data_IF_777969081114
#
_entry.id   IF_777969081114
#
_cell.length_a   1.000
_cell.length_b   1.000
_cell.length_c   1.000
_cell.angle_alpha   90.00
_cell.angle_beta   90.00
_cell.angle_gamma   90.00
#
_symmetry.space_group_name_H-M   'P 1'
#
loop_
_entity.id
_entity.type
_entity.pdbx_description
1 polymer ?
#
# COMPACT_ATOMS: atom_id res chain seq x y z
N UNK A 1 21.39 -30.46 35.09
CA UNK A 1 21.11 -31.22 34.07
C UNK A 1 19.23 -30.99 34.11
N UNK A 2 18.70 -31.03 35.06
CA UNK A 2 17.17 -30.80 35.26
C UNK A 2 16.47 -29.27 34.95
N UNK A 3 17.40 -28.51 35.62
CA UNK A 3 17.22 -27.30 35.05
C UNK A 3 17.11 -26.43 33.79
N UNK A 4 18.74 -27.04 33.23
CA UNK A 4 18.87 -26.75 32.09
C UNK A 4 18.04 -27.32 31.11
N UNK A 5 17.41 -28.47 31.07
CA UNK A 5 16.22 -29.05 30.35
C UNK A 5 14.95 -28.43 30.24
N UNK A 6 14.29 -27.56 31.36
CA UNK A 6 13.30 -26.95 31.87
C UNK A 6 13.51 -25.63 31.01
N UNK A 7 14.81 -24.96 31.45
CA UNK A 7 14.46 -23.58 30.39
C UNK A 7 14.79 -23.49 29.19
N UNK A 8 15.66 -24.67 28.79
CA UNK A 8 15.70 -25.47 26.78
C UNK A 8 13.92 -25.50 26.71
N UNK A 9 13.03 -26.07 27.37
CA UNK A 9 11.94 -26.55 27.12
C UNK A 9 11.15 -25.24 26.95
N UNK A 10 11.36 -24.02 27.95
CA UNK A 10 10.44 -22.67 27.98
C UNK A 10 10.92 -21.96 27.01
N UNK A 11 12.32 -22.11 26.71
CA UNK A 11 12.53 -21.31 25.70
C UNK A 11 12.25 -21.98 24.24
N UNK A 12 11.90 -23.29 23.94
CA UNK A 12 11.14 -23.96 22.61
C UNK A 12 10.01 -23.32 22.35
N UNK A 13 9.07 -23.63 23.11
CA UNK A 13 8.09 -23.37 23.72
C UNK A 13 7.77 -21.99 23.08
N UNK A 14 8.08 -20.95 23.50
CA UNK A 14 8.63 -18.99 23.45
C UNK A 14 8.57 -19.01 21.52
N UNK A 15 9.69 -19.85 21.73
CA UNK A 15 9.94 -19.73 19.93
C UNK A 15 9.08 -20.25 19.32
N UNK A 16 8.42 -20.95 19.43
CA UNK A 16 7.31 -21.95 18.75
C UNK A 16 5.93 -21.07 19.02
N UNK A 17 5.91 -20.70 20.07
CA UNK A 17 4.21 -19.78 20.09
C UNK A 17 4.58 -18.42 18.93
N UNK A 18 5.86 -17.50 19.50
CA UNK A 18 5.70 -16.64 18.73
C UNK A 18 5.84 -16.83 17.31
N UNK A 19 6.62 -18.48 17.00
CA UNK A 19 6.45 -18.68 15.06
C UNK A 19 4.87 -18.62 14.56
N UNK A 20 4.72 -19.56 15.98
CA UNK A 20 2.79 -19.62 15.18
C UNK A 20 1.61 -18.70 15.17
N UNK A 21 2.28 -17.27 16.28
CA UNK A 21 1.45 -15.82 16.16
C UNK A 21 2.02 -15.46 15.23
N UNK A 22 3.25 -15.34 14.04
CA UNK A 22 3.33 -15.19 12.50
C UNK A 22 3.01 -15.71 11.77
N UNK A 23 2.97 -17.09 11.80
CA UNK A 23 2.53 -17.68 10.40
C UNK A 23 1.08 -17.16 10.47
N UNK A 24 0.28 -16.70 11.47
CA UNK A 24 -1.43 -16.65 11.27
C UNK A 24 -1.69 -15.58 11.80
N UNK A 25 -0.80 -14.39 11.84
CA UNK A 25 -1.27 -12.85 11.36
C UNK A 25 -0.69 -12.81 9.82
N UNK A 26 0.08 -13.64 8.68
CA UNK A 26 0.13 -13.24 7.62
C UNK A 26 -0.82 -14.08 7.16
N UNK A 27 -1.49 -14.78 7.36
CA UNK A 27 -2.62 -15.71 6.82
C UNK A 27 -3.36 -14.50 6.79
N UNK A 28 -3.58 -13.86 7.02
CA UNK A 28 -4.84 -12.72 7.02
C UNK A 28 -4.51 -11.82 5.98
N UNK A 29 -3.72 -11.42 5.46
CA UNK A 29 -3.66 -10.76 3.96
C UNK A 29 -3.16 -11.14 2.71
N UNK A 30 -4.40 -11.23 2.35
CA UNK A 30 -4.73 -12.03 0.74
C UNK A 30 -5.03 -10.79 -0.44
N UNK A 31 -3.99 -10.54 -0.85
CA UNK A 31 -3.73 -9.76 -2.24
C UNK A 31 -4.32 -9.89 -3.38
N UNK A 32 -4.85 -9.17 -4.02
CA UNK A 32 -5.31 -9.31 -5.43
C UNK A 32 -4.54 -8.41 -6.14
N UNK A 33 -3.90 -9.23 -7.35
CA UNK A 33 -3.08 -8.44 -8.17
C UNK A 33 -3.31 -7.67 -8.91
N UNK A 34 -3.25 -6.77 -9.31
CA UNK A 34 -3.87 -5.85 -10.96
C UNK A 34 -2.37 -5.45 -11.73
N UNK A 35 -2.24 -6.09 -12.52
CA UNK A 35 -1.00 -5.93 -13.84
C UNK A 35 -1.20 -5.77 -15.22
N UNK A 36 0.14 -5.78 -15.75
CA UNK A 36 -0.11 -5.77 -16.82
C UNK A 36 -1.01 -7.36 -17.83
N UNK A 37 -0.90 -8.13 -17.05
CA UNK A 37 -2.28 -8.92 -17.49
C UNK A 37 -4.06 -8.71 -17.38
N UNK A 38 -3.89 -8.04 -16.53
CA UNK A 38 -5.12 -7.76 -16.27
C UNK A 38 -5.71 -6.32 -16.88
N UNK A 39 -4.52 -5.39 -17.71
CA UNK A 39 -4.40 -3.78 -19.01
C UNK A 39 -3.77 -3.19 -18.19
N UNK A 40 -3.51 -3.70 -17.29
CA UNK A 40 -2.39 -2.04 -16.50
C UNK A 40 -1.86 -1.40 -17.44
N UNK A 41 -1.42 -0.32 -18.15
CA UNK A 41 -0.97 0.15 -18.63
C UNK A 41 0.55 0.29 -18.51
N UNK A 42 0.99 0.20 -17.43
CA UNK A 42 2.45 -0.32 -16.95
C UNK A 42 2.28 -0.70 -15.33
N UNK A 43 3.53 -1.90 -14.98
CA UNK A 43 3.34 -2.23 -13.53
C UNK A 43 4.25 -1.29 -12.17
N UNK A 44 4.48 0.10 -13.10
CA UNK A 44 5.11 1.35 -12.10
C UNK A 44 4.36 2.00 -11.34
N UNK A 45 2.71 1.97 -10.40
CA UNK A 45 2.32 2.56 -9.54
C UNK A 45 2.76 3.53 -8.82
N UNK A 46 2.19 5.11 -9.14
CA UNK A 46 3.27 5.64 -8.03
C UNK A 46 1.75 6.62 -7.36
N UNK A 47 0.28 6.59 -8.28
CA UNK A 47 -0.65 7.12 -7.65
C UNK A 47 -1.32 6.65 -7.77
N UNK A 48 -2.52 6.95 -6.65
CA UNK A 48 -4.30 5.65 -6.61
C UNK A 48 -4.55 6.73 -6.24
N UNK A 49 -6.13 7.16 -6.97
CA UNK A 49 -7.44 7.84 -6.28
C UNK A 49 -8.60 7.14 -6.62
N UNK A 50 -9.64 6.83 -5.48
CA UNK A 50 -11.18 6.49 -5.67
C UNK A 50 -11.77 8.09 -6.49
N UNK A 51 -12.54 8.02 -7.26
CA UNK A 51 -13.17 9.64 -7.92
C UNK A 51 -14.69 9.20 -7.17
N UNK A 52 -15.56 10.21 -7.23
CA UNK A 52 -16.52 10.01 -6.85
C UNK A 52 -17.44 9.35 -7.23
N UNK A 53 -17.70 8.61 -8.43
CA UNK A 53 -18.43 7.89 -8.83
C UNK A 53 -17.69 6.24 -8.36
N UNK A 54 -16.63 5.74 -8.05
CA UNK A 54 -16.21 5.03 -7.26
C UNK A 54 -15.29 3.81 -8.18
N UNK A 55 -15.00 5.41 -9.33
CA UNK A 55 -13.81 4.61 -9.95
C UNK A 55 -12.63 4.36 -9.34
N UNK A 56 -11.46 3.40 -9.41
CA UNK A 56 -9.81 3.35 -9.30
C UNK A 56 -9.32 3.78 -10.56
N UNK A 57 -8.73 5.27 -9.83
CA UNK A 57 -7.64 5.54 -10.98
C UNK A 57 -6.07 4.97 -10.70
N UNK A 58 -5.55 4.95 -11.52
CA UNK A 58 -3.87 4.32 -11.48
C UNK A 58 -3.22 5.41 -12.22
N UNK A 59 -2.07 6.20 -11.58
CA UNK A 59 -1.27 6.77 -12.15
C UNK A 59 0.00 5.97 -12.50
N UNK A 60 0.22 5.70 -13.45
CA UNK A 60 1.52 4.94 -13.60
C UNK A 60 2.64 5.55 -15.01
N UNK A 61 4.00 4.87 -14.49
CA UNK A 61 4.74 5.32 -15.84
C UNK A 61 4.58 5.39 -17.29
N UNK A 62 3.46 4.88 -17.64
CA UNK A 62 2.96 5.09 -19.00
C UNK A 62 1.50 4.97 -19.43
N UNK A 63 1.14 6.55 -18.50
CA UNK A 63 -0.20 6.91 -18.58
C UNK A 63 -1.35 6.39 -17.58
N UNK A 64 -2.40 6.93 -17.92
CA UNK A 64 -3.43 6.86 -16.87
C UNK A 64 -4.36 5.59 -16.92
N UNK A 65 -4.89 5.46 -15.89
CA UNK A 65 -5.96 4.07 -15.80
C UNK A 65 -6.91 4.25 -14.90
N UNK A 66 -8.06 3.77 -15.64
CA UNK A 66 -9.13 4.08 -14.85
C UNK A 66 -10.04 2.51 -14.90
N UNK A 67 -10.28 1.96 -13.54
CA UNK A 67 -10.54 0.48 -13.25
C UNK A 67 -12.20 0.34 -12.95
N UNK A 68 -12.98 -0.20 -12.92
CA UNK A 68 -14.51 -0.19 -12.75
C UNK A 68 -14.44 -1.10 -11.62
N UNK A 69 -13.70 -1.61 -11.37
CA UNK A 69 -13.95 -3.07 -10.55
C UNK A 69 -14.36 -4.40 -11.49
N UNK A 70 -13.56 -4.73 -12.66
CA UNK A 70 -13.69 -5.37 -13.66
C UNK A 70 -12.95 -5.36 -14.76
N UNK A 71 -12.92 -4.66 -15.09
CA UNK A 71 -11.92 -4.10 -16.65
C UNK A 71 -10.88 -2.76 -16.33
N UNK A 72 -9.89 -2.20 -16.91
CA UNK A 72 -9.41 -1.41 -17.09
C UNK A 72 -9.39 -0.85 -18.15
N UNK A 73 -9.68 0.73 -18.06
CA UNK A 73 -9.58 1.74 -19.46
C UNK A 73 -8.18 2.22 -19.14
N UNK A 74 -7.35 2.07 -20.29
CA UNK A 74 -6.21 2.86 -20.61
C UNK A 74 -5.87 4.18 -21.00
N UNK A 75 -6.07 5.39 -20.34
CA UNK A 75 -6.32 6.82 -20.94
C UNK A 75 -4.54 7.20 -21.60
N UNK A 76 -4.31 6.48 -23.11
CA UNK A 76 -3.02 6.75 -23.42
C UNK A 76 -3.27 8.68 -23.78
N UNK A 77 -1.77 8.98 -24.10
CA UNK A 77 -1.45 10.15 -25.10
C UNK A 77 -1.31 10.36 -26.08
N UNK A 78 -2.25 8.76 -26.91
CA UNK A 78 -1.76 8.88 -28.50
C UNK A 78 -2.81 9.62 -29.21
N UNK A 79 -4.08 9.70 -28.42
CA UNK A 79 -5.28 10.44 -29.10
C UNK A 79 -5.22 11.50 -28.65
N UNK A 80 -5.21 12.53 -29.70
CA UNK A 80 -4.74 14.08 -29.89
C UNK A 80 -5.96 14.21 -29.39
N UNK A 81 -6.88 13.90 -29.38
CA UNK A 81 -8.39 14.76 -29.19
C UNK A 81 -8.62 14.69 -27.10
N UNK A 82 -7.48 14.04 -26.92
CA UNK A 82 -7.79 14.00 -25.09
C UNK A 82 -6.25 13.69 -24.48
N UNK A 83 -4.93 14.33 -25.26
CA UNK A 83 -4.01 13.77 -24.91
C UNK A 83 -3.19 14.41 -23.32
N UNK A 84 -3.31 13.79 -22.68
CA UNK A 84 -2.06 14.15 -21.39
C UNK A 84 -0.55 14.16 -22.25
N UNK A 85 -0.33 15.14 -22.77
CA UNK A 85 1.15 15.56 -23.63
C UNK A 85 2.22 14.62 -22.72
N UNK A 86 2.12 13.75 -21.80
CA UNK A 86 3.61 13.08 -21.09
C UNK A 86 2.45 11.37 -20.60
N UNK A 87 3.07 10.95 -20.38
CA UNK A 87 2.89 9.13 -19.90
C UNK A 87 3.03 9.61 -18.37
N UNK A 88 4.05 9.70 -17.49
CA UNK A 88 4.44 9.51 -16.09
C UNK A 88 3.72 10.26 -15.30
N UNK A 89 2.47 9.47 -15.00
CA UNK A 89 1.51 9.90 -14.00
C UNK A 89 2.08 9.84 -12.34
N UNK A 90 2.53 10.92 -11.60
CA UNK A 90 3.01 11.09 -10.28
C UNK A 90 1.83 11.36 -9.05
N UNK A 91 0.97 11.93 -9.62
CA UNK A 91 -0.32 12.75 -8.68
C UNK A 91 -1.67 12.39 -9.23
N UNK A 92 -2.46 12.43 -8.29
CA UNK A 92 -4.15 12.62 -8.99
C UNK A 92 -4.83 13.19 -7.69
N UNK A 93 -5.65 14.05 -8.08
CA UNK A 93 -6.23 14.56 -6.92
C UNK A 93 -8.20 14.74 -7.89
N UNK A 94 -9.57 14.81 -7.19
CA UNK A 94 -10.61 15.22 -7.72
C UNK A 94 -11.15 16.05 -6.79
N UNK A 95 -11.59 17.41 -7.53
CA UNK A 95 -11.95 18.52 -7.31
C UNK A 95 -13.24 18.47 -6.90
N UNK A 96 -14.18 19.56 -6.36
CA UNK A 96 -15.47 20.13 -5.80
C UNK A 96 -16.37 19.96 -6.76
N UNK A 97 -15.80 19.84 -8.25
CA UNK A 97 -16.44 20.22 -9.67
C UNK A 97 -16.34 18.69 -10.21
N UNK A 98 -16.25 17.86 -9.59
CA UNK A 98 -15.25 16.51 -9.85
C UNK A 98 -14.63 16.34 -11.14
N UNK A 99 -13.99 17.23 -11.15
CA UNK A 99 -12.64 17.08 -12.50
C UNK A 99 -11.35 16.32 -11.96
N UNK A 100 -10.72 15.67 -12.60
CA UNK A 100 -9.78 15.04 -11.95
C UNK A 100 -8.43 15.60 -12.51
N UNK A 101 -7.51 16.44 -11.37
CA UNK A 101 -6.41 16.86 -11.37
C UNK A 101 -5.03 15.57 -11.45
N UNK A 102 -4.37 15.15 -12.74
CA UNK A 102 -3.56 14.89 -13.24
C UNK A 102 -2.23 15.73 -13.24
N UNK A 103 -1.12 14.90 -12.36
CA UNK A 103 0.32 15.75 -12.12
C UNK A 103 1.19 14.61 -12.88
N UNK A 104 2.08 15.10 -13.55
CA UNK A 104 3.00 14.43 -14.86
C UNK A 104 4.39 14.78 -14.38
N UNK A 105 5.22 14.48 -15.04
CA UNK A 105 6.64 14.91 -15.63
C UNK A 105 6.91 16.03 -16.48
N UNK A 106 5.71 16.59 -16.69
CA UNK A 106 5.56 17.68 -17.75
C UNK A 106 4.69 18.50 -17.54
N UNK A 107 3.98 18.40 -15.90
CA UNK A 107 3.21 19.77 -15.32
C UNK A 107 1.62 19.10 -14.87
N UNK A 108 0.44 19.48 -15.38
CA UNK A 108 -0.55 19.33 -14.88
C UNK A 108 -1.68 19.30 -15.51
N UNK A 109 -2.82 18.42 -15.53
CA UNK A 109 -3.22 18.28 -16.28
C UNK A 109 -5.05 18.32 -15.39
N UNK A 110 -5.95 18.69 -16.26
CA UNK A 110 -7.05 18.46 -15.81
C UNK A 110 -8.15 18.04 -16.53
N UNK A 111 -8.38 17.00 -16.12
CA UNK A 111 -9.31 15.73 -16.81
C UNK A 111 -10.98 16.22 -16.91
N UNK A 112 -11.78 16.12 -17.75
CA UNK A 112 -13.52 17.26 -17.16
C UNK A 112 -14.13 15.51 -17.56
N UNK A 113 -14.55 14.68 -16.73
CA UNK A 113 -15.06 13.41 -16.99
C UNK A 113 -16.77 13.36 -17.86
N UNK A 114 -16.83 15.12 -17.81
CA UNK A 114 -18.34 15.29 -18.23
C UNK A 114 -18.47 15.56 -20.27
N UNK A 115 -17.16 16.14 -20.19
CA UNK A 115 -16.82 16.23 -21.49
C UNK A 115 -15.83 15.15 -22.37
N UNK A 116 -15.33 14.41 -21.77
CA UNK A 116 -14.10 13.01 -21.84
C UNK A 116 -12.86 14.01 -22.39
N UNK A 117 -12.20 15.28 -21.67
CA UNK A 117 -10.95 15.83 -22.26
C UNK A 117 -10.24 15.94 -21.28
N UNK A 118 -9.24 16.42 -21.97
CA UNK A 118 -7.70 16.63 -20.74
C UNK A 118 -7.15 18.39 -21.20
N UNK A 119 -7.20 18.79 -20.19
CA UNK A 119 -6.69 20.20 -20.57
C UNK A 119 -5.71 20.77 -19.88
N UNK A 120 -4.57 20.85 -20.74
CA UNK A 120 -3.36 21.15 -19.67
C UNK A 120 -3.58 22.35 -18.93
N UNK A 121 -3.05 22.86 -18.08
CA UNK A 121 -2.96 24.14 -17.33
C UNK A 121 -1.55 24.55 -17.61
N UNK A 122 -2.11 25.89 -18.20
CA UNK A 122 -0.89 26.46 -18.70
C UNK A 122 -1.58 28.11 -17.83
N UNK A 123 -1.81 28.18 -16.47
CA UNK A 123 -1.81 29.66 -16.32
C UNK A 123 -0.94 30.73 -16.55
N UNK A 124 -1.89 32.03 -17.86
CA UNK A 124 -0.98 32.95 -17.98
C UNK A 124 0.09 33.70 -16.87
N UNK A 125 -0.69 33.88 -15.41
CA UNK A 125 0.14 34.21 -14.15
C UNK A 125 1.58 33.90 -14.01
N UNK A 126 1.84 32.61 -14.49
CA UNK A 126 3.12 31.74 -14.08
C UNK A 126 4.06 32.19 -15.33
N UNK A 127 4.46 33.24 -15.37
CA UNK A 127 5.54 33.44 -16.31
C UNK A 127 7.01 32.11 -15.88
N UNK A 128 6.62 31.85 -15.14
CA UNK A 128 7.78 31.25 -14.55
C UNK A 128 7.87 29.49 -14.25
N UNK A 129 6.41 28.93 -14.49
CA UNK A 129 6.77 27.52 -14.75
C UNK A 129 6.68 26.92 -15.64
N UNK A 130 7.97 26.60 -15.93
CA UNK A 130 8.29 25.43 -16.71
C UNK A 130 7.41 24.58 -17.28
N UNK A 131 6.66 24.58 -18.27
CA UNK A 131 5.84 23.22 -18.51
C UNK A 131 6.37 21.70 -18.69
N UNK A 132 7.43 21.35 -17.97
CA UNK A 132 8.36 20.85 -18.13
C UNK A 132 8.87 20.17 -16.83
N UNK A 133 7.66 20.53 -16.00
CA UNK A 133 8.24 20.19 -13.88
C UNK A 133 7.39 18.85 -13.69
N UNK A 134 8.32 18.07 -12.90
CA UNK A 134 7.61 17.22 -12.57
C UNK A 134 6.89 17.18 -11.27
N UNK A 135 5.68 17.07 -11.16
CA UNK A 135 4.48 17.51 -10.17
C UNK A 135 4.82 16.43 -9.14
N UNK A 136 5.12 16.49 -7.57
CA UNK A 136 4.81 15.28 -7.15
C UNK A 136 4.16 15.03 -6.48
N UNK A 137 2.97 15.86 -6.37
CA UNK A 137 2.01 15.97 -4.97
C UNK A 137 0.56 16.70 -5.40
N UNK A 138 -0.49 16.25 -5.37
CA UNK A 138 -1.29 17.17 -5.69
C UNK A 138 -2.38 17.09 -4.46
N UNK A 139 -3.12 18.05 -3.78
CA UNK A 139 -4.39 18.03 -2.76
C UNK A 139 -4.89 19.05 -2.60
N UNK A 140 -6.10 19.26 -2.05
CA UNK A 140 -7.04 20.77 -1.67
C UNK A 140 -7.06 20.74 -0.02
N UNK A 141 -6.94 22.32 0.36
CA UNK A 141 -7.63 22.58 1.92
C UNK A 141 -8.63 22.51 1.70
N UNK A 142 -9.53 22.75 3.35
CA UNK A 142 -10.62 22.76 3.39
C UNK A 142 -11.72 23.82 2.16
N UNK A 143 -11.30 24.79 2.57
CA UNK A 143 -11.50 25.44 1.49
C UNK A 143 -12.20 24.86 -0.19
N UNK A 144 -11.24 24.47 -0.55
CA UNK A 144 -11.03 23.87 -1.89
C UNK A 144 -10.08 24.13 -2.94
N UNK A 145 -9.15 25.02 -2.28
CA UNK A 145 -7.80 25.83 -3.08
C UNK A 145 -6.78 24.48 -3.20
N UNK A 146 -6.33 24.02 -4.17
CA UNK A 146 -6.09 23.29 -4.93
C UNK A 146 -4.36 23.66 -4.37
N UNK A 147 -3.52 22.66 -4.05
CA UNK A 147 -2.18 22.78 -3.97
C UNK A 147 -1.46 22.07 -4.21
N UNK A 148 -0.08 22.41 -5.39
CA UNK A 148 0.34 21.26 -6.13
C UNK A 148 2.19 21.40 -5.92
N UNK A 149 2.15 20.32 -5.44
CA UNK A 149 3.44 20.23 -5.00
C UNK A 149 4.37 19.98 -6.23
N UNK A 150 5.68 20.71 -6.71
CA UNK A 150 6.45 20.79 -7.44
C UNK A 150 8.03 21.30 -7.04
N UNK A 151 8.69 19.80 -6.59
CA UNK A 151 9.85 20.10 -5.87
C UNK A 151 11.14 21.30 -6.27
N UNK A 152 11.31 21.35 -7.33
CA UNK A 152 12.47 22.42 -7.42
C UNK A 152 11.74 23.63 -7.72
N UNK A 153 10.27 23.82 -7.66
CA UNK A 153 9.79 25.29 -7.10
C UNK A 153 9.07 25.53 -6.42
N UNK A 154 8.83 24.44 -5.40
CA UNK A 154 8.13 24.99 -4.37
C UNK A 154 6.13 24.49 -4.36
N UNK A 155 5.46 25.44 -3.52
CA UNK A 155 3.80 25.27 -3.78
C UNK A 155 3.46 26.23 -4.91
N UNK A 156 1.99 25.26 -5.36
CA UNK A 156 1.48 26.07 -6.35
C UNK A 156 -0.16 26.46 -5.49
N UNK A 157 -0.52 27.19 -5.28
CA UNK A 157 -2.09 27.08 -4.91
C UNK A 157 -3.21 27.72 -5.78
N UNK A 158 -4.09 27.09 -6.01
CA UNK A 158 -5.15 27.37 -7.20
C UNK A 158 -6.41 27.72 -6.85
N UNK A 159 -6.31 28.86 -7.04
CA UNK A 159 -8.28 29.06 -6.59
C UNK A 159 -9.08 28.87 -7.90
N UNK A 160 -9.60 27.72 -8.12
CA UNK A 160 -10.21 27.39 -9.07
C UNK A 160 -8.94 27.01 -10.32
N UNK A 161 -9.10 26.85 -11.75
CA UNK A 161 -8.11 26.72 -12.64
C UNK A 161 -7.33 28.17 -13.38
N UNK A 162 -7.57 28.90 -12.90
CA UNK A 162 -7.15 30.98 -13.28
C UNK A 162 -6.72 30.92 -12.53
N UNK A 163 -6.50 31.02 -11.14
CA UNK A 163 -6.06 32.06 -10.37
C UNK A 163 -5.18 31.29 -9.54
N UNK A 164 -3.67 31.64 -9.75
CA UNK A 164 -2.49 30.58 -9.02
C UNK A 164 -1.85 31.64 -8.44
N UNK A 165 -0.99 31.36 -6.91
CA UNK A 165 -0.22 31.84 -6.11
C UNK A 165 1.03 30.90 -6.20
N UNK A 166 2.06 31.50 -5.96
CA UNK A 166 3.57 30.66 -6.07
C UNK A 166 4.21 31.20 -4.43
N UNK A 167 4.40 30.01 -4.08
CA UNK A 167 5.19 29.73 -2.29
C UNK A 167 6.83 29.06 -2.81
N UNK A 168 7.91 29.64 -2.98
CA UNK A 168 8.93 28.89 -3.00
C UNK A 168 9.06 29.03 -1.82
N UNK A 169 9.49 27.17 -1.65
CA UNK A 169 9.75 26.73 -0.13
C UNK A 169 11.00 27.00 -0.14
N UNK A 170 12.25 28.03 0.80
CA UNK A 170 13.32 27.55 0.31
C UNK A 170 13.58 27.92 2.42
N UNK A 171 14.48 27.28 2.65
CA UNK A 171 15.10 27.22 4.01
C UNK A 171 16.37 27.97 3.76
N UNK A 172 16.80 28.74 5.55
CA UNK A 172 17.18 29.36 6.13
C UNK A 172 19.03 28.85 6.17
N UNK A 173 18.54 27.36 5.96
CA UNK A 173 20.08 27.03 5.74
C UNK A 173 20.91 26.75 4.38
N UNK A 174 22.25 26.78 4.36
CA UNK A 174 23.25 26.80 3.61
C UNK A 174 23.71 24.90 2.87
N UNK A 175 22.18 24.51 2.79
CA UNK A 175 22.25 23.14 1.95
C UNK A 175 22.07 22.94 0.37
N UNK A 176 22.39 22.36 -0.09
CA UNK A 176 22.55 22.53 -1.67
C UNK A 176 21.19 21.89 -2.08
N UNK A 177 20.54 21.21 -1.01
CA UNK A 177 19.47 20.16 -1.88
C UNK A 177 18.05 20.41 -1.10
N UNK A 178 17.49 21.60 -0.49
CA UNK A 178 16.56 22.00 -0.04
C UNK A 178 15.32 22.22 -0.99
N UNK A 179 14.41 21.05 -0.67
CA UNK A 179 13.44 20.34 -1.87
C UNK A 179 12.14 20.39 -0.74
N UNK A 180 10.53 20.50 -1.18
CA UNK A 180 9.29 20.31 -0.56
C UNK A 180 9.44 19.04 -1.25
N UNK A 181 9.32 17.90 -0.50
CA UNK A 181 8.92 16.69 -1.21
C UNK A 181 7.53 16.09 -1.38
N UNK A 182 6.69 16.55 0.31
CA UNK A 182 5.96 15.93 0.51
C UNK A 182 4.78 17.21 1.02
N UNK A 183 3.86 16.96 0.90
CA UNK A 183 2.41 18.25 1.48
C UNK A 183 1.16 17.10 2.40
N UNK A 184 0.82 17.82 3.15
CA UNK A 184 -0.59 16.84 3.88
C UNK A 184 -1.23 18.16 4.79
N UNK A 185 -2.81 17.39 4.66
CA UNK A 185 -3.98 18.70 5.41
C UNK A 185 -4.12 18.10 6.67
N UNK A 186 -3.96 18.94 7.79
CA UNK A 186 -4.62 18.60 9.46
C UNK A 186 -5.90 18.57 9.13
N UNK A 187 -6.54 17.72 10.15
CA UNK A 187 -8.00 18.07 10.27
C UNK A 187 -8.68 19.40 10.83
N UNK A 188 -7.48 20.46 10.89
CA UNK A 188 -8.40 21.83 10.77
C UNK A 188 -8.22 22.34 9.46
N UNK A 189 -7.67 21.70 8.60
CA UNK A 189 -7.48 22.20 7.35
C UNK A 189 -6.30 22.67 7.14
N UNK A 190 -4.94 22.70 8.17
CA UNK A 190 -3.69 23.54 8.01
C UNK A 190 -2.95 22.43 6.88
N UNK A 191 -2.20 23.38 6.25
CA UNK A 191 -1.46 22.85 5.22
C UNK A 191 0.15 22.26 5.50
N UNK A 192 0.40 21.71 5.28
CA UNK A 192 1.72 21.42 5.55
C UNK A 192 2.40 20.66 5.01
N UNK A 193 4.06 20.90 5.06
CA UNK A 193 5.01 20.30 3.83
C UNK A 193 6.26 20.30 4.60
N UNK A 194 6.24 18.79 4.14
CA UNK A 194 7.71 17.97 4.47
C UNK A 194 8.86 18.42 3.88
N UNK A 195 10.06 18.43 4.20
CA UNK A 195 11.08 18.80 2.90
C UNK A 195 12.43 18.06 3.27
N UNK A 196 13.24 18.23 2.04
CA UNK A 196 14.65 17.36 2.72
C UNK A 196 15.08 18.73 2.63
N UNK A 197 15.80 17.82 4.19
CA UNK A 197 16.98 18.91 5.08
C UNK A 197 16.42 20.40 6.20
N UNK A 198 15.23 20.46 5.83
CA UNK A 198 15.05 21.95 5.95
C UNK A 198 13.82 22.13 7.10
N UNK A 199 13.35 20.66 7.47
CA UNK A 199 12.26 20.33 8.37
C UNK A 199 10.38 20.72 8.35
N UNK A 200 9.75 20.92 8.80
CA UNK A 200 8.56 21.14 8.31
C UNK A 200 8.26 22.78 7.96
N UNK A 201 7.01 23.26 7.27
CA UNK A 201 6.40 23.94 7.40
C UNK A 201 4.89 24.29 6.90
N UNK A 202 4.49 25.08 7.66
CA UNK A 202 3.10 25.06 7.83
C UNK A 202 2.80 26.96 6.69
N UNK A 203 1.39 26.33 6.44
CA UNK A 203 0.82 27.64 5.59
C UNK A 203 0.19 28.39 6.76
N UNK A 204 0.32 30.03 6.56
CA UNK A 204 -0.05 30.57 7.50
C UNK A 204 -0.89 31.61 6.93
N UNK A 205 -2.77 31.27 6.73
CA UNK A 205 -3.42 32.11 5.76
C UNK A 205 -3.37 33.23 6.53
N UNK A 206 -3.21 34.05 7.63
CA UNK A 206 -3.39 35.67 7.50
C UNK A 206 -1.99 36.55 7.32
N UNK A 207 -1.01 35.68 6.83
CA UNK A 207 0.38 36.09 6.44
C UNK A 207 0.40 35.82 4.67
N UNK A 208 -0.41 35.31 4.67
CA UNK A 208 -0.24 34.17 3.44
C UNK A 208 1.36 33.73 2.75
N UNK A 209 1.58 32.94 3.53
CA UNK A 209 3.33 32.67 3.51
C UNK A 209 3.39 31.46 4.65
N UNK A 210 4.17 30.97 4.25
CA UNK A 210 4.94 29.69 4.95
C UNK A 210 5.54 29.72 5.98
N UNK A 211 5.33 29.27 7.76
CA UNK A 211 6.28 29.43 8.66
C UNK A 211 6.86 27.68 8.89
N UNK A 212 8.28 28.34 8.98
CA UNK A 212 9.36 26.87 9.20
C UNK A 212 9.43 26.67 10.37
N UNK A 213 9.04 25.38 10.78
CA UNK A 213 9.43 24.92 11.94
C UNK A 213 10.48 23.49 11.80
N UNK A 214 11.82 24.24 12.52
CA UNK A 214 13.02 23.14 12.05
C UNK A 214 13.25 22.59 13.33
N UNK A 215 13.28 23.25 14.41
CA UNK A 215 13.38 22.13 15.99
C UNK A 215 12.26 22.05 16.94
N UNK A 216 12.16 21.16 17.76
CA UNK A 216 11.03 20.68 18.69
C UNK A 216 11.96 21.97 19.60
N UNK A 217 10.61 21.97 21.05
CA UNK A 217 10.74 22.91 21.95
C UNK A 217 12.24 22.16 22.72
N UNK A 218 12.52 21.05 22.92
CA UNK A 218 13.43 20.66 23.53
C UNK A 218 15.24 20.63 22.70
N UNK A 219 15.02 21.18 21.71
CA UNK A 219 15.96 21.74 20.51
C UNK A 219 16.72 20.36 19.50
N UNK A 220 15.45 19.16 19.48
CA UNK A 220 15.62 18.25 19.00
C UNK A 220 15.47 19.18 17.34
N UNK A 221 16.42 18.28 16.72
CA UNK A 221 16.03 18.73 15.11
C UNK A 221 15.55 18.40 13.88
N UNK A 222 14.79 18.56 13.20
CA UNK A 222 14.44 18.29 11.77
C UNK A 222 15.44 18.12 10.79
N UNK A 223 16.67 18.98 11.09
CA UNK A 223 17.75 19.65 10.09
C UNK A 223 18.08 18.11 9.29
N UNK A 224 18.59 18.01 8.53
CA UNK A 224 18.92 17.01 7.46
C UNK A 224 18.39 15.40 7.83
N UNK A 225 17.25 16.04 8.05
CA UNK A 225 16.02 15.14 7.93
C UNK A 225 15.20 14.89 6.53
N UNK A 226 15.37 13.73 5.99
CA UNK A 226 14.58 14.00 4.52
C UNK A 226 13.26 13.71 4.52
N UNK A 227 11.83 14.67 4.97
CA UNK A 227 10.85 14.01 5.10
C UNK A 227 9.81 13.65 3.72
N UNK A 228 10.35 12.18 3.71
CA UNK A 228 9.34 11.46 2.21
C UNK A 228 7.44 11.59 2.29
N UNK A 229 7.12 11.42 3.07
CA UNK A 229 5.89 11.47 3.50
C UNK A 229 5.09 11.60 4.48
N UNK A 230 4.33 12.19 4.89
CA UNK A 230 3.41 13.15 5.69
C UNK A 230 2.13 12.13 6.23
N UNK A 231 1.36 11.82 7.45
CA UNK A 231 0.51 11.76 7.37
C UNK A 231 -0.24 12.38 8.86
N UNK A 232 -1.54 13.04 9.34
CA UNK A 232 -1.73 13.15 10.52
C UNK A 232 -2.82 12.13 11.33
N UNK A 233 -2.33 11.86 12.17
CA UNK A 233 -3.62 10.98 13.44
C UNK A 233 -4.47 11.23 14.14
N UNK A 234 -4.49 12.80 14.11
CA UNK A 234 -4.67 13.33 15.08
C UNK A 234 -4.72 14.97 14.48
N UNK A 235 -5.70 15.82 15.12
CA UNK A 235 -5.19 17.44 14.67
C UNK A 235 -3.99 17.97 15.93
N UNK A 236 -3.02 17.19 16.07
CA UNK A 236 -2.10 17.75 16.94
C UNK A 236 -0.92 16.73 16.72
N UNK A 237 -0.98 15.49 16.00
CA UNK A 237 0.23 14.47 15.90
C UNK A 237 0.59 14.63 14.21
N UNK A 238 1.37 14.71 13.79
CA UNK A 238 2.00 14.43 12.42
C UNK A 238 2.65 13.25 12.39
N UNK A 239 3.11 12.24 12.21
CA UNK A 239 4.00 11.30 11.77
C UNK A 239 5.06 11.07 10.26
N UNK A 240 6.09 11.62 9.95
CA UNK A 240 6.90 11.92 9.37
C UNK A 240 7.39 10.38 9.00
N UNK A 241 7.40 9.99 8.05
CA UNK A 241 8.23 8.91 7.34
C UNK A 241 9.94 9.36 6.66
N UNK A 242 11.04 9.35 7.58
CA UNK A 242 12.34 9.82 7.11
C UNK A 242 12.61 8.91 6.00
N UNK A 243 13.61 9.38 4.81
CA UNK A 243 13.95 8.28 3.80
C UNK A 243 14.80 7.65 4.17
N UNK A 244 15.69 8.02 5.13
CA UNK A 244 16.52 6.99 5.92
C UNK A 244 16.35 5.73 6.91
N UNK A 245 14.63 5.66 6.84
CA UNK A 245 14.10 4.40 7.68
C UNK A 245 13.78 4.91 9.25
N UNK A 246 13.39 6.56 9.64
CA UNK A 246 12.82 6.23 10.57
C UNK A 246 11.61 6.83 10.13
N UNK A 247 11.11 6.61 11.56
CA UNK A 247 9.87 7.17 11.53
C UNK A 247 9.51 8.11 12.82
N UNK A 248 9.03 9.23 13.02
CA UNK A 248 9.04 10.70 13.41
C UNK A 248 7.13 10.94 14.28
N UNK A 249 7.11 11.43 15.06
CA UNK A 249 5.82 11.83 15.86
C UNK A 249 6.11 13.20 15.96
N UNK A 250 5.13 14.15 15.13
CA UNK A 250 5.43 15.94 15.65
C UNK A 250 4.44 15.99 15.87
N UNK A 251 4.01 16.79 17.42
CA UNK A 251 3.02 17.08 18.18
C UNK A 251 3.42 18.42 17.51
N UNK A 252 1.61 18.80 17.34
CA UNK A 252 2.33 20.56 16.08
C UNK A 252 1.37 21.24 17.03
N UNK A 253 1.20 21.23 18.68
CA UNK A 253 0.81 22.34 19.53
C UNK A 253 1.88 22.18 20.55
N UNK A 254 2.44 21.33 21.11
CA UNK A 254 3.42 21.18 22.24
C UNK A 254 4.68 21.28 21.58
N UNK A 255 4.86 21.26 19.82
CA UNK A 255 6.45 21.19 19.06
C UNK A 255 7.14 20.60 19.98
N UNK A 256 6.86 19.36 20.55
CA UNK A 256 7.57 18.36 20.39
C UNK A 256 8.01 17.00 19.67
N UNK A 257 9.15 16.75 19.15
CA UNK A 257 9.43 15.32 18.70
C UNK A 257 9.77 14.78 19.15
N UNK A 258 9.24 13.26 18.84
CA UNK A 258 9.50 11.95 19.15
C UNK A 258 9.69 10.78 18.12
N UNK A 259 10.13 9.58 18.73
CA UNK A 259 10.25 8.44 17.56
C UNK A 259 9.56 7.02 17.81
N UNK A 260 9.11 6.77 16.22
CA UNK A 260 8.46 5.52 16.61
C UNK A 260 9.08 4.44 16.61
N UNK A 261 9.44 3.53 17.23
CA UNK A 261 10.08 2.68 16.76
C UNK A 261 9.42 1.65 15.52
N UNK A 262 10.76 1.79 14.63
CA UNK A 262 10.68 0.99 13.59
C UNK A 262 11.61 -0.10 13.42
N UNK A 263 11.51 -1.65 12.78
CA UNK A 263 12.26 -2.60 12.52
C UNK A 263 13.08 -2.52 11.60
N UNK A 264 12.44 -1.74 10.77
CA UNK A 264 13.60 -1.76 9.31
C UNK A 264 14.96 -1.95 9.47
N UNK A 265 15.76 -2.59 8.55
CA UNK A 265 16.86 -2.83 8.64
C UNK A 265 17.29 -0.74 8.41
N UNK A 266 18.59 -0.91 8.99
CA UNK A 266 19.53 0.42 8.56
C UNK A 266 19.62 0.83 7.02
N UNK A 267 18.84 1.85 6.44
CA UNK A 267 19.14 1.90 5.24
C UNK A 267 17.53 2.09 4.64
N UNK A 268 16.74 1.15 5.42
CA UNK A 268 15.21 0.88 4.68
C UNK A 268 14.61 2.37 4.22
N UNK A 269 14.77 2.47 2.72
CA UNK A 269 14.11 3.30 2.31
C UNK A 269 12.46 3.71 2.03
N UNK A 270 12.25 4.77 3.23
CA UNK A 270 10.43 5.09 3.53
C UNK A 270 10.19 6.32 2.60
N UNK A 271 8.83 5.70 1.47
CA UNK A 271 7.99 6.46 0.77
C UNK A 271 6.48 6.75 0.87
N UNK A 272 6.26 6.26 1.70
CA UNK A 272 4.78 6.56 1.87
C UNK A 272 4.51 5.97 3.21
N UNK A 273 3.31 7.04 4.04
CA UNK A 273 3.47 6.79 5.61
C UNK A 273 1.41 7.06 5.56
N UNK A 274 0.69 6.31 6.15
CA UNK A 274 -0.58 6.22 5.90
C UNK A 274 -1.49 5.69 7.09
N UNK A 275 -2.33 7.04 8.02
CA UNK A 275 -2.85 6.41 9.60
C UNK A 275 -4.07 5.65 8.78
N UNK A 276 -4.38 4.73 9.54
CA UNK A 276 -5.74 4.12 9.31
C UNK A 276 -6.03 3.70 10.90
N UNK A 277 -6.63 4.60 11.96
CA UNK A 277 -6.62 4.58 13.11
C UNK A 277 -5.91 4.23 14.06
N UNK A 278 -5.79 2.72 14.39
CA UNK A 278 -4.26 3.10 15.60
C UNK A 278 -3.19 2.44 14.85
N UNK A 279 -3.39 2.21 13.44
CA UNK A 279 -2.58 1.29 12.58
C UNK A 279 -1.88 2.57 11.77
N UNK A 280 -0.53 2.36 12.01
CA UNK A 280 0.29 3.11 10.81
C UNK A 280 1.06 2.16 9.57
N UNK A 281 0.43 2.42 8.42
CA UNK A 281 0.81 1.59 7.18
C UNK A 281 1.90 2.55 6.99
N UNK A 282 3.32 2.20 6.62
CA UNK A 282 4.83 2.16 5.82
C UNK A 282 5.08 1.68 4.91
N UNK A 283 5.03 2.26 3.71
CA UNK A 283 5.13 1.80 2.19
C UNK A 283 6.82 2.01 2.51
N UNK A 284 8.02 0.74 1.46
CA UNK A 284 8.87 1.34 1.63
C UNK A 284 9.94 0.08 0.63
N UNK A 285 11.11 0.53 0.46
CA UNK A 285 11.38 -0.52 -0.87
C UNK A 285 11.79 -2.50 -0.09
N UNK A 286 11.62 -2.58 0.78
CA UNK A 286 11.64 -3.38 1.71
C UNK A 286 10.28 -4.24 1.90
N UNK A 287 9.06 -3.57 1.83
CA UNK A 287 7.83 -4.04 1.51
C UNK A 287 6.43 -2.83 2.40
N UNK A 288 5.57 -3.86 2.96
CA UNK A 288 4.68 -3.06 4.19
C UNK A 288 4.87 -3.32 5.03
N UNK A 289 5.20 -2.37 5.56
CA UNK A 289 4.99 -2.28 7.51
C UNK A 289 3.59 -1.76 8.07
N UNK A 290 3.11 -2.44 9.07
CA UNK A 290 2.24 -2.44 9.23
C UNK A 290 2.23 -2.05 11.06
N UNK A 291 2.38 -0.78 11.69
CA UNK A 291 2.59 -1.01 12.69
C UNK A 291 1.46 0.20 13.70
N UNK A 292 1.12 -0.98 15.05
CA UNK A 292 0.16 -0.55 15.88
C UNK A 292 0.54 -0.46 17.23
N UNK A 293 1.08 0.73 17.46
CA UNK A 293 2.10 1.58 18.66
C UNK A 293 0.88 0.92 20.23
N UNK A 294 -0.27 0.94 20.16
CA UNK A 294 -0.85 0.83 21.29
C UNK A 294 -0.75 -1.04 21.70
N UNK A 295 -0.85 -1.71 20.69
CA UNK A 295 -0.42 -3.34 20.72
C UNK A 295 0.96 -3.37 20.36
N UNK A 296 1.83 -2.30 20.49
CA UNK A 296 3.35 -2.87 20.43
C UNK A 296 3.24 -3.68 19.28
N UNK A 297 3.08 -4.05 18.26
CA UNK A 297 3.02 -5.24 17.11
C UNK A 297 3.16 -4.39 15.73
N UNK A 298 4.45 -5.01 14.99
CA UNK A 298 5.01 -4.60 13.91
C UNK A 298 4.43 -5.97 13.17
N UNK A 299 3.85 -5.60 12.09
CA UNK A 299 3.56 -6.19 10.96
C UNK A 299 4.78 -6.65 9.91
N UNK A 300 5.29 -7.27 9.00
CA UNK A 300 6.17 -6.42 8.01
C UNK A 300 5.75 -7.98 7.12
N UNK A 301 5.18 -7.36 5.51
CA UNK A 301 4.50 -7.65 4.40
C UNK A 301 5.69 -7.46 3.39
N UNK A 302 6.09 -8.59 2.44
CA UNK A 302 6.55 -8.91 1.58
C UNK A 302 6.07 -9.81 0.13
N UNK A 303 6.81 -9.76 -0.73
CA UNK A 303 6.66 -10.47 -2.18
C UNK A 303 7.21 -11.44 -1.28
N UNK A 304 6.20 -12.76 -1.77
CA UNK A 304 6.74 -14.27 -1.80
C UNK A 304 6.04 -15.07 -2.71
N UNK A 305 7.36 -15.44 -3.48
CA UNK A 305 7.21 -16.04 -4.97
C UNK A 305 6.30 -17.65 -4.93
N UNK A 306 6.32 -18.10 -3.67
CA UNK A 306 5.72 -19.41 -3.38
C UNK A 306 3.92 -19.06 -2.84
N UNK A 307 3.81 -17.77 -2.46
CA UNK A 307 2.51 -17.25 -1.91
C UNK A 307 1.92 -16.25 -2.95
N UNK A 308 0.76 -17.08 -3.94
CA UNK A 308 0.16 -16.13 -4.61
C UNK A 308 -0.22 -14.69 -4.77
N UNK A 309 -0.70 -14.87 -2.99
CA UNK A 309 -1.43 -13.51 -2.36
C UNK A 309 -0.66 -12.79 -2.20
N UNK A 310 0.49 -12.94 -1.65
CA UNK A 310 1.40 -12.01 -0.63
C UNK A 310 1.66 -10.58 -1.39
N UNK A 311 2.56 -9.64 -1.11
CA UNK A 311 2.34 -8.55 -2.28
C UNK A 311 3.44 -9.19 -3.25
N UNK A 312 3.07 -8.06 -4.37
CA UNK A 312 3.56 -8.26 -5.84
C UNK A 312 4.86 -7.80 -6.01
N UNK A 313 5.03 -6.90 -5.08
CA UNK A 313 6.37 -6.66 -5.05
C UNK A 313 7.41 -6.31 -3.88
N UNK A 314 8.43 -6.09 -3.74
CA UNK A 314 8.70 -5.51 -2.28
C UNK A 314 8.89 -3.63 -2.02
N UNK A 315 9.10 -3.01 -3.67
CA UNK A 315 8.66 -1.68 -3.36
C UNK A 315 7.85 -1.18 -3.89
N UNK A 316 7.03 -0.43 -2.46
CA UNK A 316 5.88 -0.14 -2.26
C UNK A 316 5.78 1.68 -2.32
N UNK A 317 5.27 2.07 -3.51
CA UNK A 317 5.36 3.63 -3.07
C UNK A 317 4.12 4.61 -2.84
N UNK A 318 2.81 3.90 -2.94
CA UNK A 318 1.40 4.54 -2.43
C UNK A 318 0.75 3.65 -1.68
N UNK A 319 0.13 4.15 -0.66
CA UNK A 319 -0.75 3.29 -0.14
C UNK A 319 -2.28 4.41 -0.26
N UNK A 320 -3.37 3.78 -0.43
CA UNK A 320 -4.49 4.21 -0.55
C UNK A 320 -5.60 3.60 0.26
N UNK A 321 -6.86 3.81 0.70
CA UNK A 321 -8.04 3.76 1.13
C UNK A 321 -9.20 3.71 0.49
N UNK A 322 -9.50 2.90 0.04
CA UNK A 322 -11.21 3.30 -0.66
C UNK A 322 -12.45 3.81 0.30
N UNK A 323 -13.48 4.18 -0.56
CA UNK A 323 -14.52 4.88 0.55
C UNK A 323 -15.38 2.94 1.36
N UNK A 324 -15.15 2.07 0.81
CA UNK A 324 -15.49 0.92 1.46
C UNK A 324 -15.06 0.09 2.06
N UNK A 325 -13.19 1.22 2.58
CA UNK A 325 -12.10 0.37 3.58
C UNK A 325 -11.73 -0.27 3.16
N UNK A 326 -11.28 -0.84 1.77
CA UNK A 326 -10.30 -2.05 1.23
C UNK A 326 -8.82 -1.19 0.68
N UNK A 327 -7.64 -1.54 0.59
CA UNK A 327 -6.89 -0.83 1.03
C UNK A 327 -6.13 -0.99 -0.60
N UNK A 328 -5.35 -0.40 -1.22
CA UNK A 328 -4.58 -0.12 -2.41
C UNK A 328 -3.84 -0.02 -2.32
N UNK A 329 -2.22 -0.80 -2.66
CA UNK A 329 -1.14 -0.54 -2.46
C UNK A 329 -0.38 -0.21 -3.80
N UNK A 330 0.54 0.48 -4.57
CA UNK A 330 0.97 0.61 -6.15
C UNK A 330 2.08 0.59 -5.29
N UNK A 331 2.89 -0.36 -6.22
CA UNK A 331 3.98 -0.78 -6.17
C UNK A 331 5.19 -0.73 -7.42
N UNK A 332 6.60 -0.74 -7.58
CA UNK A 332 7.33 -0.39 -8.81
C UNK A 332 7.30 -1.16 -9.83
N UNK A 333 7.24 -2.62 -9.25
CA UNK A 333 7.33 -3.38 -10.72
C UNK A 333 6.28 -4.47 -10.72
N UNK A 334 5.36 -4.59 -9.64
CA UNK A 334 4.31 -5.51 -9.30
C UNK A 334 2.97 -4.96 -9.37
N UNK A 335 2.59 -3.75 -10.16
CA UNK A 335 1.79 -3.39 -10.36
C UNK A 335 0.54 -2.80 -9.20
N UNK A 336 -0.79 -2.88 -9.13
CA UNK A 336 -1.39 -2.49 -7.86
C UNK A 336 -1.67 -3.82 -7.31
N UNK A 337 -1.68 -3.88 -5.20
CA UNK A 337 -2.41 -4.86 -4.69
C UNK A 337 -3.41 -4.30 -4.38
N UNK A 338 -4.71 -5.51 -4.23
CA UNK A 338 -5.95 -4.76 -3.80
C UNK A 338 -5.93 -6.06 -2.36
N UNK A 339 -5.95 -5.03 -1.37
CA UNK A 339 -7.04 -5.87 -0.02
C UNK A 339 -8.19 -5.55 0.63
N UNK A 340 -9.26 -6.62 0.54
CA UNK A 340 -10.13 -5.85 0.78
C UNK A 340 -10.71 -5.67 2.42
N UNK A 341 -11.69 -4.86 2.91
CA UNK A 341 -11.74 -4.24 4.30
C UNK A 341 -12.27 -5.63 4.34
N UNK A 342 -13.60 -6.41 4.18
CA UNK A 342 -13.98 -7.74 4.77
C UNK A 342 -12.87 -8.71 3.98
N UNK A 343 -12.19 -9.56 5.37
CA UNK A 343 -11.62 -10.77 4.68
C UNK A 343 -12.42 -11.88 4.82
N UNK A 344 -12.04 -12.84 3.95
CA UNK A 344 -12.95 -13.76 3.38
C UNK A 344 -13.20 -14.94 4.38
N UNK A 345 -14.31 -15.31 4.76
CA UNK A 345 -14.80 -16.16 6.12
C UNK A 345 -14.34 -17.22 5.99
N UNK A 346 -13.32 -17.55 4.61
CA UNK A 346 -12.92 -18.41 4.59
C UNK A 346 -10.78 -19.03 4.52
N UNK A 347 -10.73 -19.89 5.24
CA UNK A 347 -9.10 -19.99 5.46
C UNK A 347 -8.56 -20.53 4.10
N UNK A 348 -7.37 -20.19 3.32
CA UNK A 348 -7.10 -20.22 2.05
C UNK A 348 -6.09 -20.85 2.28
N UNK A 349 -6.02 -22.56 1.77
CA UNK A 349 -4.55 -23.63 1.71
C UNK A 349 -3.99 -23.51 0.20
N UNK A 350 -2.70 -22.62 0.37
CA UNK A 350 -2.15 -22.40 -0.85
C UNK A 350 -1.32 -23.70 -0.82
N UNK A 351 -0.14 -23.56 -2.27
CA UNK A 351 1.06 -23.96 -2.36
C UNK A 351 2.08 -23.21 -1.91
N UNK A 352 2.72 -24.01 -0.99
CA UNK A 352 4.01 -23.23 -0.52
C UNK A 352 5.02 -25.08 -0.07
N UNK A 353 6.47 -24.25 0.90
CA UNK A 353 6.87 -24.86 1.47
C UNK A 353 7.18 -25.10 3.17
N UNK A 354 6.11 -24.25 3.50
CA UNK A 354 5.69 -24.03 4.97
C UNK A 354 4.76 -25.46 5.43
N UNK A 355 5.01 -25.53 6.31
CA UNK A 355 4.34 -26.80 7.19
C UNK A 355 2.67 -26.64 7.34
N UNK A 356 2.05 -25.54 6.66
CA UNK A 356 0.95 -25.28 6.59
C UNK A 356 0.15 -24.91 4.83
N UNK A 357 1.10 -25.52 3.89
CA UNK A 357 0.92 -25.30 2.87
C UNK A 357 0.79 -26.73 2.22
N UNK A 358 -0.32 -26.51 0.96
CA UNK A 358 -0.33 -27.45 -0.29
C UNK A 358 0.63 -27.83 -0.87
N UNK A 359 0.66 -28.93 -1.44
CA UNK A 359 2.08 -29.15 -2.67
C UNK A 359 1.75 -28.90 -4.32
N UNK A 360 0.46 -28.49 -4.53
CA UNK A 360 -0.15 -27.70 -5.20
C UNK A 360 -1.06 -27.35 -5.48
N UNK A 361 -1.88 -26.53 -6.62
CA UNK A 361 -2.89 -26.57 -7.06
C UNK A 361 -3.89 -27.17 -7.46
N UNK A 362 -4.01 -27.62 -7.89
CA UNK A 362 -4.70 -28.87 -8.74
C UNK A 362 -5.64 -29.84 -7.42
N UNK A 363 -6.37 -29.71 -7.20
CA UNK A 363 -7.18 -30.66 -6.11
C UNK A 363 -7.96 -31.17 -7.10
N UNK A 364 -8.23 -32.42 -6.68
CA UNK A 364 -8.96 -33.77 -7.23
C UNK A 364 -10.39 -34.03 -6.21
N UNK A 365 -10.09 -34.24 -5.22
CA UNK A 365 -11.00 -35.02 -4.37
C UNK A 365 -10.69 -34.65 -2.73
N UNK A 366 -11.71 -34.39 -1.84
CA UNK A 366 -11.74 -33.92 -0.60
C UNK A 366 -12.56 -34.96 0.16
N UNK A 367 -12.20 -35.54 1.20
CA UNK A 367 -12.43 -36.67 1.95
C UNK A 367 -12.24 -36.17 3.80
N UNK A 368 -12.82 -36.28 4.74
CA UNK A 368 -12.99 -35.90 6.18
C UNK A 368 -12.83 -36.97 6.76
N UNK A 369 -12.20 -37.63 8.10
CA UNK A 369 -11.58 -38.48 8.72
C UNK A 369 -12.37 -38.54 9.78
N UNK A 370 -12.33 -39.45 10.22
CA UNK A 370 -13.59 -39.73 11.78
C UNK A 370 -12.98 -38.89 12.65
N UNK A 371 -11.17 -37.93 12.51
CA UNK A 371 -10.43 -37.17 13.73
C UNK A 371 -10.98 -36.02 13.25
N UNK A 372 -11.78 -35.65 12.34
CA UNK A 372 -11.80 -33.95 11.99
C UNK A 372 -11.13 -33.65 10.71
N UNK A 373 -10.11 -34.60 10.30
CA UNK A 373 -9.05 -33.94 9.61
C UNK A 373 -9.12 -34.46 7.89
N UNK A 374 -8.82 -33.22 6.74
CA UNK A 374 -9.38 -32.87 5.56
C UNK A 374 -8.17 -33.69 4.85
N UNK A 375 -8.22 -35.13 4.24
CA UNK A 375 -7.70 -35.93 3.02
C UNK A 375 -7.54 -34.76 1.59
N UNK A 376 -6.56 -34.59 1.25
CA UNK A 376 -6.46 -33.69 -0.15
C UNK A 376 -6.29 -34.37 -1.31
N UNK A 377 -6.91 -35.01 -1.86
CA UNK A 377 -6.66 -35.56 -2.81
C UNK A 377 -5.77 -34.36 -4.86
N UNK A 378 -4.38 -34.99 -4.86
CA UNK A 378 -4.20 -33.67 -5.94
C UNK A 378 -3.80 -34.58 -7.11
N UNK A 379 -4.04 -33.80 -8.04
CA UNK A 379 -3.62 -34.20 -9.73
C UNK A 379 -2.44 -34.87 -9.55
N UNK A 380 -1.77 -34.59 -9.41
CA UNK A 380 -0.02 -35.02 -9.91
C UNK A 380 1.04 -34.78 -8.73
N UNK A 381 0.82 -34.58 -7.15
CA UNK A 381 1.78 -34.61 -6.07
C UNK A 381 1.12 -35.17 -5.14
N UNK A 382 0.18 -36.02 -5.16
CA UNK A 382 -0.27 -37.82 -4.22
C UNK A 382 -1.24 -36.72 -3.23
N UNK A 383 -1.01 -36.79 -2.29
CA UNK A 383 -1.99 -37.16 -0.74
C UNK A 383 -1.39 -35.88 0.08
N UNK A 384 -2.30 -35.03 0.68
CA UNK A 384 -2.23 -33.89 1.26
C UNK A 384 -3.28 -34.31 3.06
N UNK A 385 -2.74 -33.98 3.98
CA UNK A 385 -3.87 -33.97 4.95
C UNK A 385 -3.87 -32.45 6.01
N UNK A 386 -5.19 -32.42 6.16
CA UNK A 386 -4.91 -30.60 7.16
C UNK A 386 -5.80 -31.38 8.27
N UNK A 387 -5.07 -30.75 8.92
CA UNK A 387 -5.72 -30.55 10.64
C UNK A 387 -6.35 -29.21 10.96
N UNK A 388 -7.50 -29.00 10.64
CA UNK A 388 -8.63 -27.82 9.98
C UNK A 388 -8.54 -26.91 12.26
N UNK A 389 -8.11 -27.64 13.26
CA UNK A 389 -7.77 -27.32 14.12
C UNK A 389 -6.80 -26.70 14.65
N UNK A 390 -5.46 -27.18 14.10
CA UNK A 390 -3.98 -26.41 14.07
C UNK A 390 -3.74 -25.44 12.73
N UNK A 391 -4.42 -25.94 11.81
CA UNK A 391 -4.13 -25.28 10.28
C UNK A 391 -2.91 -26.16 9.56
N UNK A 392 -2.29 -27.14 10.30
CA UNK A 392 -1.30 -28.03 10.07
C UNK A 392 -1.49 -28.69 8.58
N UNK A 393 -0.64 -28.65 7.42
CA UNK A 393 -0.62 -29.51 6.37
C UNK A 393 0.45 -30.53 6.31
N UNK A 394 -0.08 -31.97 6.20
CA UNK A 394 1.10 -32.46 6.22
C UNK A 394 1.09 -34.06 4.83
N UNK A 395 2.05 -33.53 4.21
CA UNK A 395 1.94 -34.78 3.08
C UNK A 395 2.28 -36.20 3.01
N UNK A 396 1.16 -36.87 3.16
CA UNK A 396 1.45 -38.75 3.65
C UNK A 396 1.82 -39.17 2.42
N UNK A 397 1.87 -39.01 1.18
CA UNK A 397 2.13 -39.48 -0.09
C UNK A 397 2.82 -39.00 -1.19
N UNK A 398 4.21 -39.34 -1.40
CA UNK A 398 4.51 -38.46 -2.44
C UNK A 398 4.58 -39.38 -3.65
N UNK A 399 4.39 -38.73 -4.96
CA UNK A 399 4.64 -39.70 -6.33
C UNK A 399 3.60 -41.32 -5.80
N UNK A 400 2.31 -40.54 -6.29
CA UNK A 400 1.15 -41.94 -6.64
C UNK A 400 1.61 -41.83 -7.77
N UNK A 401 1.60 -43.25 -8.76
CA UNK A 401 1.66 -43.59 -9.78
C UNK A 401 0.39 -43.45 -10.24
N UNK A 402 0.48 -42.21 -11.56
CA UNK A 402 -1.01 -41.60 -12.07
C UNK A 402 -1.61 -40.57 -11.72
N UNK A 403 -2.49 -40.20 -12.75
CA UNK A 403 -3.58 -39.63 -11.84
C UNK A 403 -4.59 -39.77 -10.81
N UNK A 404 -4.62 -38.99 -9.67
CA UNK A 404 -5.71 -39.30 -8.37
C UNK A 404 -7.11 -38.60 -8.88
N UNK A 405 -8.11 -39.59 -9.08
CA UNK A 405 -9.08 -39.06 -10.08
C UNK A 405 -10.51 -38.97 -8.54
N UNK A 406 -10.10 -39.64 -7.35
CA UNK A 406 -10.92 -39.87 -6.47
C UNK A 406 -10.50 -40.22 -5.40
N UNK A 407 -10.80 -39.51 -4.13
CA UNK A 407 -10.37 -39.85 -2.86
C UNK A 407 -11.85 -39.64 -2.30
N UNK A 408 -11.75 -41.03 -1.54
CA UNK A 408 -13.45 -41.27 -1.18
C UNK A 408 -13.16 -41.85 0.76
N UNK A 409 -13.48 -41.46 1.53
CA UNK A 409 -13.51 -41.56 2.67
C UNK A 409 -13.87 -43.22 3.17
N UNK A 410 -12.63 -43.82 3.43
CA UNK A 410 -13.17 -45.72 3.80
C UNK A 410 -14.05 -45.99 4.84
N UNK A 411 -14.69 -44.55 6.01
CA UNK A 411 -15.15 -44.87 6.58
C UNK A 411 -16.73 -45.39 6.44
N UNK A 412 -17.37 -44.56 5.47
CA UNK A 412 -18.95 -45.79 4.47
C UNK A 412 -18.19 -46.47 3.41
N UNK A 413 -18.74 -47.78 4.61
CA UNK A 413 -18.46 -48.65 3.44
C UNK A 413 -18.49 -48.89 2.16
N UNK A 414 -17.94 -48.71 1.68
CA UNK A 414 -18.07 -48.38 -0.60
C UNK A 414 -18.69 -49.91 -0.17
N UNK A 415 -20.17 -49.80 -0.63
CA UNK A 415 -20.80 -51.10 -0.95
C UNK A 415 -20.35 -52.23 -1.04
N UNK A 416 -20.08 -53.56 -0.53
CA UNK A 416 -19.61 -54.17 -1.14
C UNK A 416 -20.13 -54.79 -2.02
N UNK A 417 -19.73 -55.61 -3.50
CA UNK A 417 -19.94 -55.80 -4.66
C UNK A 417 -21.08 -56.96 -4.43
N UNK A 418 -20.93 -57.65 -2.77
CA UNK A 418 -22.30 -58.05 -2.48
C UNK A 418 -23.29 -57.57 -1.97
N UNK A 419 -23.40 -56.08 -2.21
CA UNK A 419 -24.85 -55.27 -1.70
C UNK A 419 -25.29 -54.91 -3.33
N UNK A 420 -24.47 -55.35 -4.51
CA UNK A 420 -25.10 -55.08 -5.77
C UNK A 420 -25.92 -56.10 -6.42
N UNK A 421 -25.35 -57.50 -5.25
CA UNK A 421 -25.86 -58.29 -5.99
C UNK A 421 -27.34 -58.57 -5.00
N UNK A 422 -27.70 -58.17 -3.94
CA UNK A 422 -29.29 -58.37 -3.44
C UNK A 422 -30.18 -57.40 -3.65
N UNK A 423 -29.89 -56.66 -5.05
CA UNK A 423 -30.66 -55.71 -5.16
C UNK A 423 -31.31 -55.64 -6.74
N UNK A 424 -31.30 -57.24 -7.21
CA UNK A 424 -31.58 -57.80 -8.69
C UNK A 424 -32.67 -58.57 -7.76
#
# INVERSE_FOLDING_TARGET
>A
MKRSILILSVVCSLILSATFVRAQAYSQFYFTHINGENGLSASNVKAILQDSYGFMWFGTKNGLNRYDGTSILQLNCDDLKAGIGNHNISALYEDKERKLWVGTDRGIYVYDPTMDIFTRLNPESLDKITPDNWVAEILADSVGNVWVLIPDQGLFRFEGTKKVSHYPITGKSNFKNESPECIAIDKKGGVWVGTSGVGLFKYNPQKDAFEQYLEDRNGHSLANKNIMSMCFRNDDTAILAIHEGELLKYNTQSRELGTIPFPGERKTFLRDVVCFGDELWVGSHHGLFIINEKKNSTLHLKEDLMRSFSLSDNIVYSIYKDTKGGIWIGTMFGGVNYLPKHRLVFDKYVPGSDGHSLNTKRIRGLAEDDNGCIWIGTEDNGINVLDPQTGEVHQVYDNVPGHLITLCCLLYTSPSPRDYAASR
#
